data_IF_226634010398
#
_entry.id   IF_226634010398
#
_cell.length_a   1.000
_cell.length_b   1.000
_cell.length_c   1.000
_cell.angle_alpha   90.00
_cell.angle_beta   90.00
_cell.angle_gamma   90.00
#
_symmetry.space_group_name_H-M   'P 1'
#
loop_
_entity.id
_entity.type
_entity.pdbx_description
1 polymer ?
#
# COMPACT_ATOMS: atom_id res chain seq x y z
N UNK A 1 15.44 1.64 -22.87
CA UNK A 1 15.13 0.85 -21.41
C UNK A 1 14.39 1.52 -20.81
N UNK A 2 13.22 0.79 -19.91
CA UNK A 2 12.15 1.77 -19.54
C UNK A 2 12.75 1.90 -17.95
N UNK A 3 13.06 2.85 -17.63
CA UNK A 3 13.22 3.90 -16.28
C UNK A 3 11.66 3.35 -15.38
N UNK A 4 12.19 2.69 -14.47
CA UNK A 4 10.58 2.33 -12.93
C UNK A 4 11.44 2.79 -12.32
N UNK A 5 10.63 4.42 -11.89
CA UNK A 5 10.69 5.25 -10.44
C UNK A 5 10.03 3.95 -9.67
N UNK A 6 10.78 3.31 -8.50
CA UNK A 6 10.07 2.92 -7.55
C UNK A 6 10.33 3.87 -6.12
N UNK A 7 8.99 3.94 -6.16
CA UNK A 7 9.54 4.39 -4.19
C UNK A 7 8.81 3.09 -3.35
N UNK A 8 9.65 3.25 -2.50
CA UNK A 8 9.59 2.28 -1.23
C UNK A 8 9.09 2.85 -0.11
N UNK A 9 8.17 2.66 0.98
CA UNK A 9 7.37 3.13 1.99
C UNK A 9 7.59 2.43 3.00
N UNK A 10 8.37 2.84 3.61
CA UNK A 10 8.01 1.98 5.25
C UNK A 10 7.79 2.09 6.42
N UNK A 11 7.18 1.94 7.02
CA UNK A 11 5.82 2.63 8.02
C UNK A 11 6.66 3.06 8.88
N UNK A 12 6.09 4.65 9.14
CA UNK A 12 6.83 5.45 10.12
C UNK A 12 5.82 6.11 10.83
N UNK A 13 6.49 6.89 12.17
CA UNK A 13 5.32 7.70 12.26
C UNK A 13 5.42 9.16 11.92
N UNK A 14 5.92 9.40 11.16
CA UNK A 14 5.83 10.95 10.51
C UNK A 14 4.32 11.69 10.54
N UNK A 15 4.57 12.81 11.02
CA UNK A 15 2.77 13.59 11.22
C UNK A 15 2.73 14.58 10.07
N UNK A 16 1.70 14.91 10.81
CA UNK A 16 1.36 15.85 8.86
C UNK A 16 1.88 17.25 8.91
N UNK A 17 2.23 17.56 10.09
CA UNK A 17 2.30 18.87 9.74
C UNK A 17 3.95 19.43 9.99
N UNK A 18 4.62 17.52 10.31
CA UNK A 18 6.05 18.34 10.25
C UNK A 18 7.01 18.39 8.92
N UNK A 19 7.56 19.77 8.57
CA UNK A 19 8.01 19.80 7.38
C UNK A 19 9.21 18.46 7.53
N UNK A 20 9.57 18.21 6.32
CA UNK A 20 10.35 17.09 5.22
C UNK A 20 11.68 17.61 5.94
N UNK A 21 12.70 16.62 7.09
CA UNK A 21 13.58 16.81 7.37
C UNK A 21 14.97 16.37 6.29
N UNK A 22 14.34 14.89 6.27
CA UNK A 22 14.88 14.64 4.97
C UNK A 22 14.17 14.08 3.53
N UNK A 23 15.48 13.81 2.20
CA UNK A 23 14.71 13.05 1.47
C UNK A 23 13.79 11.63 1.22
N UNK A 24 12.90 11.32 0.96
CA UNK A 24 12.36 10.53 1.38
C UNK A 24 11.08 10.39 2.44
N UNK A 25 11.35 11.62 3.14
CA UNK A 25 9.99 11.56 4.39
C UNK A 25 8.28 11.66 3.41
N UNK A 26 7.39 10.95 4.27
CA UNK A 26 6.55 10.34 3.57
C UNK A 26 5.06 10.64 4.95
N UNK A 27 4.27 10.79 4.13
CA UNK A 27 3.06 10.31 4.99
C UNK A 27 1.84 9.21 4.38
N UNK A 28 1.59 8.55 5.07
CA UNK A 28 1.14 7.14 4.99
C UNK A 28 -0.52 7.28 5.68
N UNK A 29 -1.38 7.55 5.47
CA UNK A 29 -2.75 7.62 6.07
C UNK A 29 -3.16 5.94 5.62
N UNK A 30 -4.60 5.59 6.53
CA UNK A 30 -4.89 4.34 6.36
C UNK A 30 -4.62 3.65 5.27
N UNK A 31 -3.84 2.42 5.39
CA UNK A 31 -4.30 1.49 4.55
C UNK A 31 -4.91 0.27 4.71
N UNK A 32 -6.38 0.14 3.63
CA UNK A 32 -6.92 -0.93 3.94
C UNK A 32 -7.11 -1.64 3.04
N UNK A 33 -7.60 -2.93 3.24
CA UNK A 33 -7.73 -3.95 2.43
C UNK A 33 -9.22 -4.37 2.57
N UNK A 34 -9.94 -3.95 1.18
CA UNK A 34 -11.13 -4.41 0.62
C UNK A 34 -11.67 -5.78 0.34
N UNK A 35 -12.45 -6.51 0.69
CA UNK A 35 -12.68 -7.49 0.31
C UNK A 35 -14.06 -7.31 -0.89
N UNK A 36 -14.06 -8.60 -1.42
CA UNK A 36 -14.54 -8.98 -2.54
C UNK A 36 -16.53 -8.55 -2.21
N UNK A 37 -16.56 -8.41 -0.50
CA UNK A 37 -18.16 -8.77 -0.02
C UNK A 37 -18.25 -7.00 0.43
N UNK A 38 -16.97 -6.09 0.57
CA UNK A 38 -16.94 -4.80 0.88
C UNK A 38 -16.39 -5.13 2.38
N UNK A 39 -15.97 -6.06 2.86
CA UNK A 39 -14.92 -6.20 4.41
C UNK A 39 -13.71 -5.24 3.94
N UNK A 40 -13.86 -4.54 5.47
CA UNK A 40 -12.34 -3.82 5.42
C UNK A 40 -11.16 -4.20 6.57
N UNK A 41 -10.29 -4.49 6.27
CA UNK A 41 -9.42 -4.32 7.18
C UNK A 41 -8.01 -3.70 7.08
N UNK A 42 -8.43 -3.02 8.05
CA UNK A 42 -6.78 -1.74 8.14
C UNK A 42 -5.23 -3.10 8.10
N UNK A 43 -4.41 -1.99 7.34
CA UNK A 43 -3.38 -3.58 7.03
C UNK A 43 -1.93 -2.81 7.26
N UNK A 44 -2.04 -1.17 7.83
CA UNK A 44 -1.28 -0.59 8.06
C UNK A 44 -0.11 -0.86 9.35
N UNK A 45 -0.94 -1.36 10.29
CA UNK A 45 0.16 -2.10 11.14
C UNK A 45 0.97 -3.53 10.79
N UNK A 46 0.61 -3.91 9.83
CA UNK A 46 0.94 -5.33 9.91
C UNK A 46 1.47 -5.18 8.37
N UNK A 47 1.73 -4.04 7.85
CA UNK A 47 2.27 -4.44 6.74
C UNK A 47 3.85 -3.87 6.89
N UNK A 48 4.49 -4.53 6.37
CA UNK A 48 6.28 -4.31 6.13
C UNK A 48 6.59 -3.40 5.36
N UNK A 49 6.21 -3.00 3.94
CA UNK A 49 7.06 -2.60 2.89
C UNK A 49 5.22 -2.26 1.82
N UNK A 50 5.87 -1.46 1.79
CA UNK A 50 4.86 -0.42 0.32
C UNK A 50 5.78 -0.17 -0.79
N UNK A 51 5.82 -0.69 -2.38
CA UNK A 51 6.41 -0.26 -3.41
C UNK A 51 5.18 0.28 -4.35
N UNK A 52 5.67 1.11 -4.78
CA UNK A 52 4.74 2.01 -6.15
C UNK A 52 5.57 1.85 -7.17
N UNK A 53 5.28 1.47 -8.32
CA UNK A 53 5.83 1.79 -9.76
C UNK A 53 5.42 2.78 -10.72
N UNK A 54 6.15 3.31 -10.96
CA UNK A 54 5.64 4.15 -12.12
C UNK A 54 6.41 4.21 -13.20
N UNK A 55 5.73 4.40 -14.80
CA UNK A 55 6.88 4.23 -15.62
C UNK A 55 5.99 5.31 -17.02
N UNK A 56 7.20 6.21 -17.39
CA UNK A 56 6.10 6.90 -18.57
C UNK A 56 5.97 6.16 -19.77
N UNK A 57 6.31 4.96 -19.86
CA UNK A 57 5.23 4.08 -20.59
C UNK A 57 4.70 3.48 -20.45
N UNK A 58 4.08 3.11 -19.45
CA UNK A 58 3.00 2.51 -18.95
C UNK A 58 2.08 3.58 -18.49
N UNK A 59 0.44 3.32 -18.26
CA UNK A 59 -0.55 4.45 -18.13
C UNK A 59 -0.94 3.70 -17.22
N UNK A 60 -0.34 2.74 -16.14
CA UNK A 60 -1.11 2.42 -14.78
C UNK A 60 0.25 2.22 -14.02
N UNK A 61 0.22 3.11 -12.88
CA UNK A 61 0.81 2.72 -11.80
C UNK A 61 0.56 1.31 -11.16
N UNK A 62 1.79 0.30 -11.05
CA UNK A 62 1.47 -0.79 -10.36
C UNK A 62 2.07 -0.64 -8.74
N UNK A 63 2.08 -1.50 -8.22
CA UNK A 63 3.03 -1.75 -6.30
C UNK A 63 2.49 -2.77 -6.22
N UNK A 64 2.90 -3.32 -4.97
CA UNK A 64 3.05 -4.49 -4.34
C UNK A 64 3.48 -4.11 -2.79
N UNK A 65 2.51 -4.80 -1.62
CA UNK A 65 2.80 -4.54 -0.53
C UNK A 65 3.06 -6.11 0.49
N UNK A 66 3.87 -5.92 0.98
CA UNK A 66 4.42 -6.99 1.70
C UNK A 66 3.85 -7.15 3.54
N UNK A 67 3.15 -7.99 3.53
CA UNK A 67 2.20 -8.09 5.16
C UNK A 67 2.86 -9.25 5.59
N UNK A 68 2.82 -9.42 7.48
CA UNK A 68 3.02 -10.17 8.11
C UNK A 68 1.78 -10.15 8.92
N UNK A 69 0.98 -11.00 8.86
CA UNK A 69 -0.04 -11.68 9.36
C UNK A 69 -0.04 -12.52 10.61
N UNK A 70 0.00 -12.26 12.23
CA UNK A 70 -0.02 -12.91 13.15
C UNK A 70 -1.76 -13.37 13.67
N UNK A 71 -2.15 -12.73 13.07
CA UNK A 71 -4.13 -13.29 13.49
C UNK A 71 -4.77 -14.30 12.56
N UNK A 72 -4.30 -14.23 11.21
CA UNK A 72 -4.91 -15.15 10.88
C UNK A 72 -6.06 -14.07 9.61
N UNK A 73 -5.98 -13.07 10.05
CA UNK A 73 -6.62 -12.05 9.00
C UNK A 73 -7.14 -12.19 7.43
N UNK A 74 -5.91 -11.87 6.98
CA UNK A 74 -5.97 -12.26 5.79
C UNK A 74 -6.67 -13.55 5.10
N UNK A 75 -6.33 -14.69 5.73
CA UNK A 75 -6.85 -15.99 5.41
C UNK A 75 -8.59 -16.11 5.53
N UNK A 76 -8.76 -15.67 6.38
CA UNK A 76 -10.67 -15.25 7.16
C UNK A 76 -11.01 -14.37 6.06
N UNK A 77 -10.53 -13.83 5.03
CA UNK A 77 -11.03 -12.85 4.11
C UNK A 77 -11.17 -13.56 2.76
N UNK A 78 -10.86 -14.75 2.97
CA UNK A 78 -11.08 -15.45 1.60
C UNK A 78 -10.99 -14.59 0.28
N UNK A 79 -9.81 -14.40 0.03
CA UNK A 79 -9.03 -13.54 -0.69
C UNK A 79 -9.20 -14.42 -2.15
N UNK A 80 -10.05 -14.03 -3.38
CA UNK A 80 -10.20 -14.17 -4.20
C UNK A 80 -9.46 -13.41 -5.62
N UNK A 81 -9.22 -12.35 -5.45
CA UNK A 81 -8.49 -11.70 -6.18
C UNK A 81 -9.23 -10.71 -6.90
N UNK A 82 -10.16 -10.54 -5.88
CA UNK A 82 -11.04 -9.16 -6.23
C UNK A 82 -10.98 -7.80 -4.99
N UNK A 83 -9.94 -7.91 -4.82
CA UNK A 83 -9.88 -7.36 -3.15
C UNK A 83 -9.10 -6.01 -3.91
N UNK A 84 -9.08 -4.83 -3.22
CA UNK A 84 -8.75 -3.63 -3.36
C UNK A 84 -7.98 -3.02 -1.88
N UNK A 85 -7.09 -2.13 -2.62
CA UNK A 85 -6.18 -1.60 -1.42
C UNK A 85 -6.37 -0.26 -1.49
N UNK A 86 -6.81 0.29 -0.38
CA UNK A 86 -7.30 1.75 -0.33
C UNK A 86 -5.78 2.51 0.70
N UNK A 87 -5.26 3.79 0.37
CA UNK A 87 -4.75 4.37 0.98
C UNK A 87 -4.15 5.67 0.11
N UNK A 88 -3.67 7.05 1.26
CA UNK A 88 -2.91 8.09 0.53
C UNK A 88 -2.03 8.27 1.10
N UNK A 89 -1.00 8.62 0.05
CA UNK A 89 0.24 8.74 0.56
C UNK A 89 1.16 10.40 -0.37
N UNK A 90 1.15 11.19 0.61
CA UNK A 90 2.11 12.90 0.23
C UNK A 90 3.43 12.66 1.09
N UNK A 91 4.07 14.11 0.58
CA UNK A 91 4.85 14.52 1.50
C UNK A 91 4.63 15.21 2.77
N UNK A 92 4.94 15.26 3.82
CA UNK A 92 4.37 15.97 5.14
C UNK A 92 5.14 17.91 4.99
N UNK A 93 4.22 18.32 5.58
CA UNK A 93 4.03 19.83 5.25
C UNK A 93 4.01 20.62 4.02
N UNK A 94 3.23 19.94 2.85
CA UNK A 94 3.78 20.57 1.98
C UNK A 94 2.24 20.78 1.28
N UNK A 95 2.02 21.88 0.87
CA UNK A 95 0.52 21.67 0.22
C UNK A 95 0.43 21.29 -1.38
N UNK A 96 -0.42 20.33 -1.37
CA UNK A 96 -0.43 19.80 -2.21
C UNK A 96 -1.63 19.93 -3.22
N UNK A 97 -1.28 20.17 -4.77
CA UNK A 97 -1.82 19.67 -5.60
C UNK A 97 -2.15 18.23 -5.88
N UNK A 98 -3.38 18.35 -6.96
CA UNK A 98 -3.60 16.84 -7.46
C UNK A 98 -2.47 15.68 -7.74
N UNK A 99 -1.77 16.48 -8.32
CA UNK A 99 -0.91 15.89 -9.07
C UNK A 99 0.58 15.18 -7.84
N UNK A 100 0.60 16.02 -7.06
CA UNK A 100 1.62 15.97 -6.01
C UNK A 100 1.09 15.19 -4.80
N UNK A 101 0.20 14.14 -4.94
CA UNK A 101 -0.24 12.94 -4.33
C UNK A 101 -0.62 11.87 -4.84
N UNK A 102 -0.42 10.39 -3.58
CA UNK A 102 -1.13 9.12 -4.39
C UNK A 102 -2.18 9.20 -3.87
N UNK A 103 -3.21 9.32 -4.15
CA UNK A 103 -4.62 9.05 -3.63
C UNK A 103 -5.19 7.83 -3.90
N UNK A 104 -5.37 6.74 -3.54
CA UNK A 104 -6.12 5.59 -3.51
C UNK A 104 -7.25 5.33 -2.42
N UNK A 105 -7.16 6.67 -1.84
CA UNK A 105 -8.57 6.46 -1.16
C UNK A 105 -9.94 6.07 -1.47
N UNK A 106 -10.61 5.66 -1.01
CA UNK A 106 -12.34 5.36 -1.27
C UNK A 106 -12.71 6.49 -1.80
N UNK A 107 -12.79 7.65 -0.54
CA UNK A 107 -13.48 8.79 -0.62
C UNK A 107 -13.15 10.05 -1.77
N UNK A 108 -11.48 10.09 -2.48
CA UNK A 108 -11.20 11.07 -3.38
C UNK A 108 -10.66 10.47 -4.24
N UNK A 109 -10.65 9.31 -4.18
CA UNK A 109 -9.08 8.77 -5.06
C UNK A 109 -9.63 7.50 -5.46
N UNK A 110 -9.30 6.58 -5.92
CA UNK A 110 -9.70 5.64 -6.87
C UNK A 110 -8.73 3.80 -6.38
N UNK A 111 -9.44 3.46 -5.43
CA UNK A 111 -8.66 1.78 -4.85
C UNK A 111 -7.92 1.45 -5.99
N UNK A 112 -6.65 0.73 -5.75
CA UNK A 112 -5.48 -0.48 -6.56
C UNK A 112 -6.65 -1.13 -6.32
N UNK A 113 -6.56 -2.25 -7.50
CA UNK A 113 -6.98 -3.71 -7.58
C UNK A 113 -6.00 -4.61 -7.07
N UNK A 114 -6.00 -5.40 -6.26
CA UNK A 114 -5.17 -6.84 -6.39
C UNK A 114 -5.21 -7.69 -7.01
N UNK A 115 -4.27 -7.77 -8.25
CA UNK A 115 -4.33 -9.28 -9.22
C UNK A 115 -3.47 -10.51 -9.11
N UNK A 116 -2.78 -10.16 -7.72
CA UNK A 116 -1.61 -11.61 -7.57
C UNK A 116 -1.08 -11.31 -6.23
N UNK A 117 -1.10 -12.19 -5.22
CA UNK A 117 -0.39 -12.89 -3.84
C UNK A 117 0.71 -13.59 -4.45
N UNK A 118 1.48 -13.36 -3.98
CA UNK A 118 3.24 -14.22 -4.06
C UNK A 118 3.78 -14.09 -2.43
N UNK A 119 4.39 -14.86 -2.37
CA UNK A 119 5.31 -15.32 -1.53
C UNK A 119 5.11 -15.54 0.15
N UNK A 120 3.84 -16.62 -0.04
CA UNK A 120 3.59 -17.26 1.03
C UNK A 120 4.24 -17.67 1.90
N UNK A 121 4.65 -17.16 2.61
CA UNK A 121 5.50 -18.29 3.91
C UNK A 121 5.46 -17.80 5.18
N UNK A 122 5.88 -18.82 5.94
CA UNK A 122 5.69 -18.59 7.64
C UNK A 122 7.30 -18.10 7.72
N UNK A 123 6.70 -16.82 8.43
CA UNK A 123 8.45 -16.12 8.16
C UNK A 123 8.73 -16.09 9.71
N UNK A 124 7.67 -16.51 10.89
CA UNK A 124 8.09 -16.95 12.21
C UNK A 124 6.65 -17.74 12.52
N UNK A 125 6.85 -18.36 14.30
CA UNK A 125 5.69 -19.18 14.24
C UNK A 125 5.24 -18.42 14.99
N UNK A 126 3.61 -18.55 13.75
CA UNK A 126 2.49 -17.86 14.49
C UNK A 126 2.27 -16.31 13.28
N UNK A 127 3.45 -16.31 12.12
CA UNK A 127 3.16 -15.22 11.41
C UNK A 127 3.21 -15.62 10.00
N UNK A 128 2.70 -15.50 9.52
CA UNK A 128 2.27 -15.81 7.70
C UNK A 128 2.74 -14.72 6.98
N UNK A 129 3.74 -14.26 6.08
CA UNK A 129 3.90 -13.52 5.49
C UNK A 129 3.08 -13.59 3.97
N UNK A 130 3.46 -12.23 3.58
CA UNK A 130 2.20 -12.21 1.99
C UNK A 130 2.65 -11.25 1.34
N UNK A 131 2.63 -11.43 -0.21
CA UNK A 131 2.86 -10.07 -1.16
C UNK A 131 1.85 -10.08 -2.11
N UNK A 132 1.42 -8.72 -2.00
CA UNK A 132 -0.11 -8.32 -2.58
C UNK A 132 0.36 -7.65 -4.00
N UNK A 133 -0.15 -7.93 -4.94
CA UNK A 133 0.27 -7.14 -6.17
C UNK A 133 -0.67 -6.27 -6.74
N UNK A 134 -0.57 -4.82 -6.90
CA UNK A 134 -1.63 -4.50 -7.49
C UNK A 134 -1.44 -3.60 -8.37
N UNK A 135 -2.65 -2.82 -9.17
CA UNK A 135 -2.50 -2.11 -9.97
C UNK A 135 -4.15 -1.37 -10.43
#
# INVERSE_FOLDING_TARGET
>A
MASRNGIRVVPTKIKDDQTPAFAGDYVLDKVVLINHVGEKIDIKFIMTELNIYESIYNNAVTGSIVIGDTKNQISRMEIQGLERIAFHLKTPGITYRKEDVIDASEETGEPFHVYKITDRKQANTGVIAYTLHFA
#
